data_IF_680047116367
#
_entry.id   IF_680047116367
#
_cell.length_a   1.000
_cell.length_b   1.000
_cell.length_c   1.000
_cell.angle_alpha   90.00
_cell.angle_beta   90.00
_cell.angle_gamma   90.00
#
_symmetry.space_group_name_H-M   'P 1'
#
loop_
_entity.id
_entity.type
_entity.pdbx_description
1 polymer ?
#
# COMPACT_ATOMS: atom_id res chain seq x y z
N UNK A 1 -9.02 -17.32 0.66
CA UNK A 1 -9.19 -16.14 1.09
C UNK A 1 -10.21 -15.86 2.05
N UNK A 2 -9.77 -16.05 3.09
CA UNK A 2 -10.11 -16.10 4.48
C UNK A 2 -9.62 -15.14 5.28
N UNK A 3 -10.10 -14.80 6.66
CA UNK A 3 -9.84 -13.82 7.21
C UNK A 3 -8.54 -14.82 7.94
N UNK A 4 -7.35 -14.34 8.02
CA UNK A 4 -6.27 -15.12 8.77
C UNK A 4 -6.49 -15.80 9.97
N UNK A 5 -5.78 -16.40 10.17
CA UNK A 5 -6.29 -17.51 11.21
C UNK A 5 -7.91 -18.89 11.49
N UNK A 6 -8.70 -17.72 10.68
CA UNK A 6 -10.18 -18.57 11.05
C UNK A 6 -10.21 -19.65 10.52
N UNK A 7 -9.63 -20.36 10.14
CA UNK A 7 -9.41 -21.88 9.47
C UNK A 7 -8.43 -22.69 10.15
N UNK A 8 -7.53 -21.79 11.51
CA UNK A 8 -7.05 -22.35 11.97
C UNK A 8 -7.53 -23.41 12.86
N UNK A 9 -6.82 -24.07 13.64
CA UNK A 9 -7.64 -24.62 15.63
C UNK A 9 -6.97 -23.66 16.19
N UNK A 10 -7.55 -24.03 16.97
CA UNK A 10 -7.68 -23.03 18.45
C UNK A 10 -5.98 -23.17 19.18
N UNK A 11 -5.44 -22.09 19.66
CA UNK A 11 -4.15 -22.68 20.34
C UNK A 11 -4.68 -22.99 21.65
N UNK A 12 -3.24 -24.02 22.40
CA UNK A 12 -3.64 -24.80 23.57
C UNK A 12 -4.30 -24.08 24.27
N UNK A 13 -4.60 -22.60 24.79
CA UNK A 13 -4.56 -22.02 25.74
C UNK A 13 -6.48 -21.84 25.24
N UNK A 14 -6.98 -22.40 24.04
CA UNK A 14 -8.44 -22.00 24.16
C UNK A 14 -8.51 -20.86 22.95
N UNK A 15 -7.95 -20.34 22.18
CA UNK A 15 -7.87 -18.93 22.15
C UNK A 15 -7.54 -19.11 19.98
N UNK A 16 -8.76 -18.31 19.23
CA UNK A 16 -8.64 -18.42 18.08
C UNK A 16 -7.59 -17.44 17.61
N UNK A 17 -6.82 -17.98 17.21
CA UNK A 17 -5.56 -17.04 16.12
C UNK A 17 -6.17 -15.79 15.39
N UNK A 18 -5.77 -14.92 15.65
CA UNK A 18 -5.82 -14.01 14.74
C UNK A 18 -4.83 -13.04 14.39
N UNK A 19 -5.00 -12.27 13.10
CA UNK A 19 -3.70 -11.35 12.56
C UNK A 19 -3.46 -10.34 13.60
N UNK A 20 -3.92 -9.71 14.42
CA UNK A 20 -4.02 -9.01 15.53
C UNK A 20 -2.92 -9.59 16.40
N UNK A 21 -3.30 -10.81 17.17
CA UNK A 21 -2.16 -11.91 17.99
C UNK A 21 -1.14 -12.06 17.21
N UNK A 22 -0.60 -12.62 16.37
CA UNK A 22 0.34 -12.63 15.69
C UNK A 22 1.24 -11.14 15.43
N UNK A 23 0.88 -10.73 14.84
CA UNK A 23 0.93 -8.79 15.18
C UNK A 23 2.16 -8.59 16.41
N UNK A 24 1.49 -8.87 17.36
CA UNK A 24 1.74 -8.38 18.77
C UNK A 24 2.58 -9.38 19.11
N UNK A 25 2.47 -10.65 18.84
CA UNK A 25 3.43 -11.70 19.09
C UNK A 25 5.26 -11.61 18.39
N UNK A 26 5.22 -10.73 17.17
CA UNK A 26 5.92 -10.21 16.17
C UNK A 26 6.43 -9.59 16.90
N UNK A 27 5.74 -8.45 17.41
CA UNK A 27 6.68 -6.69 17.75
C UNK A 27 7.09 -7.28 19.49
N UNK A 28 7.30 -8.11 19.87
CA UNK A 28 7.83 -8.61 20.78
C UNK A 28 9.26 -8.88 20.78
N UNK A 29 9.37 -9.89 19.32
CA UNK A 29 10.29 -10.87 18.63
C UNK A 29 11.41 -9.70 18.21
N UNK A 30 10.96 -8.85 17.54
CA UNK A 30 11.30 -7.70 16.46
C UNK A 30 11.98 -6.26 17.27
N UNK A 31 11.55 -6.06 18.30
CA UNK A 31 11.52 -4.86 19.40
C UNK A 31 12.95 -4.51 19.72
N UNK A 32 13.71 -5.87 20.55
CA UNK A 32 15.30 -5.57 20.67
C UNK A 32 16.06 -5.16 18.98
N UNK A 33 15.65 -4.98 18.29
CA UNK A 33 16.12 -4.98 17.02
C UNK A 33 15.83 -4.23 16.12
N UNK A 34 14.15 -2.80 16.71
CA UNK A 34 13.90 -2.01 16.37
C UNK A 34 13.72 -2.19 14.68
N UNK A 35 12.80 -3.88 14.86
CA UNK A 35 12.58 -4.17 13.69
C UNK A 35 10.85 -3.24 13.47
N UNK A 36 11.07 -3.48 12.19
CA UNK A 36 8.95 -2.62 11.63
C UNK A 36 8.52 -3.73 11.03
N UNK A 37 7.15 -3.80 11.33
CA UNK A 37 6.19 -4.60 10.92
C UNK A 37 5.29 -4.12 9.64
N UNK A 38 5.43 -3.94 8.47
CA UNK A 38 4.37 -3.85 8.11
C UNK A 38 3.52 -4.99 7.07
N UNK A 39 2.15 -4.48 7.18
CA UNK A 39 1.08 -5.72 6.95
C UNK A 39 0.41 -5.51 4.97
N UNK A 40 0.85 -6.19 4.15
CA UNK A 40 0.16 -6.34 3.04
C UNK A 40 -0.80 -6.94 2.75
N UNK A 41 -1.22 -6.93 1.23
CA UNK A 41 -2.87 -7.57 0.97
C UNK A 41 -3.59 -7.78 1.92
N UNK A 42 -4.12 -6.73 2.95
CA UNK A 42 -5.13 -6.83 2.89
C UNK A 42 -6.70 -6.61 2.52
N UNK A 43 -7.88 -7.62 3.06
CA UNK A 43 -9.17 -7.40 2.35
C UNK A 43 -10.26 -6.77 3.18
N UNK A 44 -11.04 -5.49 2.65
CA UNK A 44 -11.75 -4.88 3.23
C UNK A 44 -12.53 -5.43 4.49
N UNK A 45 -12.87 -6.92 4.39
CA UNK A 45 -13.62 -7.79 5.55
C UNK A 45 -12.54 -8.16 6.30
N UNK A 46 -11.27 -7.68 6.23
CA UNK A 46 -10.57 -8.10 7.75
C UNK A 46 -10.14 -7.20 8.26
N UNK A 47 -11.01 -6.14 8.18
CA UNK A 47 -9.88 -4.63 9.34
C UNK A 47 -10.97 -4.63 10.54
N UNK A 48 -10.71 -5.40 10.98
CA UNK A 48 -11.79 -5.58 12.55
C UNK A 48 -11.12 -4.49 13.48
N UNK A 49 -11.78 -4.35 14.46
CA UNK A 49 -11.85 -3.51 15.13
C UNK A 49 -10.33 -3.90 16.48
N UNK A 50 -9.42 -5.11 16.68
CA UNK A 50 -8.47 -5.93 16.95
C UNK A 50 -7.59 -5.39 16.46
N UNK A 51 -7.57 -5.30 14.66
CA UNK A 51 -6.68 -5.53 14.34
C UNK A 51 -6.48 -3.77 13.98
N UNK A 52 -7.42 -2.98 13.74
CA UNK A 52 -7.37 -1.32 13.55
C UNK A 52 -6.80 -0.80 15.28
N UNK A 53 -6.81 -1.52 16.31
CA UNK A 53 -6.37 -0.80 17.56
C UNK A 53 -4.97 -1.47 18.09
N UNK A 54 -4.65 -3.12 17.26
CA UNK A 54 -3.57 -3.42 17.22
C UNK A 54 -2.44 -2.39 16.42
N UNK A 55 -2.83 -2.20 15.29
CA UNK A 55 -2.02 -1.54 14.62
C UNK A 55 -1.43 -0.08 15.13
N UNK A 56 -2.54 0.30 15.41
CA UNK A 56 -2.66 2.18 16.26
C UNK A 56 -1.74 1.88 17.43
N UNK A 57 -1.35 1.17 18.10
CA UNK A 57 -1.54 0.74 20.17
C UNK A 57 -0.12 0.46 19.72
N UNK A 58 0.16 -0.76 18.96
CA UNK A 58 2.06 -1.43 18.40
C UNK A 58 2.70 -0.59 18.11
N UNK A 59 3.96 -0.27 18.59
CA UNK A 59 5.06 1.25 18.08
C UNK A 59 5.70 0.00 16.97
N UNK A 60 5.37 -1.14 16.80
CA UNK A 60 6.52 -1.76 15.89
C UNK A 60 5.48 -1.92 14.79
N UNK A 61 4.28 -1.89 14.93
CA UNK A 61 3.72 -2.06 13.36
C UNK A 61 3.38 -0.56 13.17
N UNK A 62 4.15 -1.04 11.88
CA UNK A 62 3.97 0.77 10.72
C UNK A 62 2.42 1.06 10.47
N UNK A 63 2.10 2.61 10.81
CA UNK A 63 0.98 2.81 10.48
C UNK A 63 0.41 2.99 8.58
N UNK A 64 0.81 1.91 8.09
CA UNK A 64 0.68 1.62 6.55
C UNK A 64 0.03 0.56 6.37
N UNK A 65 -1.08 0.39 5.52
CA UNK A 65 -1.94 -0.73 5.14
C UNK A 65 -2.09 -0.76 3.51
N UNK A 66 -1.72 -2.36 3.37
CA UNK A 66 -2.07 -2.16 1.43
C UNK A 66 -3.47 -3.11 2.06
N UNK A 67 -4.38 -2.08 1.02
CA UNK A 67 -5.88 -2.98 0.78
C UNK A 67 -6.24 -2.96 -0.69
N UNK A 68 -6.28 -3.77 -1.23
CA UNK A 68 -6.25 -4.13 -3.00
C UNK A 68 -7.73 -3.66 -3.28
N UNK A 69 -8.67 -2.87 -3.18
CA UNK A 69 -9.71 -2.37 -3.55
C UNK A 69 -9.84 -3.37 -4.64
N UNK A 70 -8.96 -3.38 -5.77
CA UNK A 70 -9.56 -3.77 -7.21
C UNK A 70 -10.57 -2.99 -7.93
N UNK A 71 -11.90 -2.61 -7.96
CA UNK A 71 -12.79 -1.86 -7.54
C UNK A 71 -13.84 -1.22 -6.76
N UNK A 72 -14.59 -0.05 -7.25
CA UNK A 72 -15.02 0.14 -5.70
C UNK A 72 -16.91 -0.04 -6.10
N UNK A 73 -17.59 0.31 -7.06
CA UNK A 73 -18.75 -0.71 -7.31
C UNK A 73 -19.37 -1.66 -7.32
N UNK A 74 -20.64 -1.85 -6.52
CA UNK A 74 -21.09 -2.99 -6.11
C UNK A 74 -21.17 -3.83 -7.13
N UNK A 75 -22.15 -3.83 -8.17
CA UNK A 75 -21.94 -4.81 -9.02
C UNK A 75 -20.97 -5.09 -9.49
N UNK A 76 -19.55 -4.40 -10.15
CA UNK A 76 -18.55 -5.25 -10.59
C UNK A 76 -17.62 -5.73 -9.15
N UNK A 77 -17.88 -5.30 -8.22
CA UNK A 77 -16.76 -6.18 -6.72
C UNK A 77 -17.88 -7.44 -7.17
N UNK A 78 -19.20 -7.82 -6.71
CA UNK A 78 -19.81 -8.91 -6.92
C UNK A 78 -19.24 -10.04 -7.88
N UNK A 79 -19.26 -9.34 -9.35
CA UNK A 79 -19.00 -9.94 -10.18
C UNK A 79 -17.84 -10.45 -10.19
N UNK A 80 -16.46 -9.98 -9.33
CA UNK A 80 -15.36 -10.22 -9.31
C UNK A 80 -15.12 -10.98 -8.44
N UNK A 81 -16.61 -11.70 -7.22
CA UNK A 81 -16.85 -12.76 -6.49
C UNK A 81 -16.13 -11.86 -4.85
N UNK A 82 -16.38 -10.65 -5.13
CA UNK A 82 -16.09 -9.68 -4.08
C UNK A 82 -17.06 -9.30 -3.18
N UNK A 83 -17.04 -8.80 -1.92
CA UNK A 83 -18.00 -8.21 -1.28
C UNK A 83 -17.70 -6.54 -1.05
N UNK A 84 -18.64 -5.40 -0.66
CA UNK A 84 -18.21 -4.49 -0.27
C UNK A 84 -19.71 -3.40 -1.64
N UNK A 85 -18.94 -2.31 -1.07
CA UNK A 85 -19.69 -0.77 -1.84
C UNK A 85 -18.91 0.42 -1.59
N UNK A 86 -18.88 1.15 -2.76
CA UNK A 86 -18.12 2.57 -2.76
C UNK A 86 -18.43 3.56 -1.65
N UNK A 87 -19.57 3.35 -0.73
CA UNK A 87 -19.55 3.61 0.36
C UNK A 87 -19.12 3.05 1.70
N UNK A 88 -19.21 1.47 1.44
CA UNK A 88 -18.17 0.87 2.96
C UNK A 88 -17.08 1.15 3.03
N UNK A 89 -16.12 0.93 1.55
CA UNK A 89 -14.85 1.27 1.25
C UNK A 89 -14.55 2.67 1.69
N UNK A 90 -15.46 3.78 1.67
CA UNK A 90 -15.13 5.58 2.24
C UNK A 90 -15.39 5.16 3.38
N UNK A 91 -16.22 4.29 4.19
CA UNK A 91 -16.15 4.62 5.66
C UNK A 91 -15.21 4.43 6.51
N UNK A 92 -14.84 2.88 5.39
CA UNK A 92 -13.54 2.21 5.98
C UNK A 92 -11.88 2.97 5.95
N UNK A 93 -12.01 3.65 5.09
CA UNK A 93 -10.39 4.63 4.44
C UNK A 93 -10.48 5.73 5.64
N UNK A 94 -11.48 6.52 5.56
CA UNK A 94 -12.13 7.50 6.67
C UNK A 94 -11.53 7.12 7.77
N UNK A 95 -12.19 5.65 8.34
CA UNK A 95 -12.03 5.41 9.53
C UNK A 95 -10.74 5.17 10.01
N UNK A 96 -9.75 4.51 9.14
CA UNK A 96 -8.58 4.40 9.12
C UNK A 96 -7.67 5.65 9.63
N UNK A 97 -8.15 6.63 8.63
CA UNK A 97 -7.21 7.52 9.05
C UNK A 97 -7.47 8.35 10.38
N UNK A 98 -8.62 8.29 10.31
CA UNK A 98 -9.05 8.86 11.76
C UNK A 98 -8.64 8.18 12.97
N UNK A 99 -8.51 6.55 12.85
CA UNK A 99 -8.14 6.37 14.32
C UNK A 99 -6.56 6.00 14.26
N UNK A 100 -6.01 5.79 13.54
CA UNK A 100 -4.69 5.38 13.04
C UNK A 100 -4.06 7.02 12.34
N UNK A 101 -2.94 7.73 13.88
CA UNK A 101 -2.13 8.82 13.37
C UNK A 101 -1.20 8.44 12.19
N UNK A 102 -1.42 8.92 11.30
CA UNK A 102 0.10 9.07 10.00
C UNK A 102 -0.31 7.70 8.92
N UNK A 103 -1.83 7.90 9.37
CA UNK A 103 -1.82 6.42 8.58
C UNK A 103 -1.49 6.40 6.93
N UNK A 104 -0.78 5.51 6.18
CA UNK A 104 -0.42 5.59 4.98
C UNK A 104 -0.88 4.44 4.19
N UNK A 105 -1.81 4.75 3.25
CA UNK A 105 -2.99 3.82 2.63
C UNK A 105 -2.27 3.22 1.09
N UNK A 106 -2.06 2.44 0.84
CA UNK A 106 -1.88 1.66 -0.52
C UNK A 106 -3.13 0.98 -0.87
N UNK A 107 -3.37 0.76 -2.46
CA UNK A 107 -4.58 0.55 -2.79
C UNK A 107 -4.36 -0.29 -4.11
N UNK A 108 -4.58 -1.11 -5.04
CA UNK A 108 -4.97 -1.39 -5.83
C UNK A 108 -6.38 -1.60 -7.08
N UNK A 109 -6.12 -0.45 -8.24
CA UNK A 109 -7.62 -0.81 -8.78
C UNK A 109 -7.42 -1.16 -10.53
N UNK A 110 -8.24 -2.36 -10.34
CA UNK A 110 -8.10 -2.81 -11.72
C UNK A 110 -9.38 -2.25 -12.93
N UNK A 111 -9.48 -2.07 -14.09
CA UNK A 111 -9.80 -1.46 -15.09
C UNK A 111 -10.60 -2.51 -15.63
N UNK A 112 -11.58 -2.48 -16.58
CA UNK A 112 -11.79 -3.26 -17.94
C UNK A 112 -12.27 -4.64 -17.55
N UNK A 113 -12.96 -4.68 -16.10
CA UNK A 113 -13.56 -5.99 -15.88
C UNK A 113 -14.65 -6.24 -16.54
N UNK A 114 -14.68 -7.83 -17.20
CA UNK A 114 -15.81 -7.84 -17.81
C UNK A 114 -17.28 -7.23 -17.36
N UNK A 115 -17.62 -6.39 -18.29
CA UNK A 115 -18.88 -5.97 -18.10
C UNK A 115 -19.01 -4.62 -17.40
N UNK A 116 -17.92 -4.22 -17.14
CA UNK A 116 -17.52 -2.81 -16.65
C UNK A 116 -17.91 -2.14 -18.17
N UNK A 117 -18.67 -0.76 -17.18
CA UNK A 117 -19.36 0.60 -17.81
C UNK A 117 -18.74 2.01 -17.86
N UNK A 118 -18.57 2.54 -18.63
CA UNK A 118 -18.05 4.09 -18.86
C UNK A 118 -18.31 4.55 -17.30
N UNK A 119 -19.46 4.68 -16.72
CA UNK A 119 -20.19 5.08 -15.40
C UNK A 119 -19.43 4.50 -13.98
N UNK A 120 -18.93 3.00 -14.53
CA UNK A 120 -18.39 2.28 -12.94
C UNK A 120 -17.34 2.82 -13.36
N UNK A 121 -16.64 2.59 -14.42
CA UNK A 121 -15.07 3.45 -14.69
C UNK A 121 -15.17 4.66 -14.14
N UNK A 122 -15.92 5.55 -14.62
CA UNK A 122 -15.95 6.45 -13.68
C UNK A 122 -15.85 7.33 -12.35
N UNK A 123 -16.83 6.02 -12.07
CA UNK A 123 -16.74 5.57 -10.37
C UNK A 123 -15.55 5.49 -9.47
N UNK A 124 -14.90 4.50 -10.05
CA UNK A 124 -13.94 4.12 -9.70
C UNK A 124 -12.77 5.20 -9.69
N UNK A 125 -12.71 6.17 -11.26
CA UNK A 125 -11.43 7.13 -10.84
C UNK A 125 -11.86 8.12 -9.59
N UNK A 126 -13.52 8.63 -9.30
CA UNK A 126 -13.48 9.51 -8.98
C UNK A 126 -13.14 8.90 -7.11
N UNK A 127 -14.11 7.98 -6.93
CA UNK A 127 -13.50 7.44 -5.81
C UNK A 127 -11.59 7.24 -5.28
N UNK A 128 -11.14 6.75 -6.56
CA UNK A 128 -9.68 6.89 -6.14
C UNK A 128 -9.06 8.45 -5.78
N UNK A 129 -9.71 9.50 -6.87
CA UNK A 129 -9.29 11.19 -6.32
C UNK A 129 -9.74 11.64 -5.29
N UNK A 130 -11.30 10.94 -4.65
CA UNK A 130 -11.75 11.38 -3.33
C UNK A 130 -11.05 10.46 -2.21
N UNK A 131 -10.19 9.57 -2.13
CA UNK A 131 -9.61 8.95 -1.29
C UNK A 131 -8.02 9.24 -1.38
N UNK A 132 -7.54 9.98 -2.38
CA UNK A 132 -5.88 10.71 -1.92
C UNK A 132 -5.32 9.19 -1.56
N UNK A 133 -5.29 8.48 -2.17
CA UNK A 133 -4.22 7.24 -1.77
C UNK A 133 -2.98 7.77 -1.76
N UNK A 134 -1.81 7.11 -0.43
CA UNK A 134 -0.46 7.43 -0.55
C UNK A 134 0.15 6.60 -1.77
N UNK A 135 -0.22 5.77 -2.01
CA UNK A 135 0.40 4.94 -3.36
C UNK A 135 -0.92 3.75 -4.10
N UNK A 136 -0.93 3.80 -5.06
CA UNK A 136 -1.93 2.56 -5.96
C UNK A 136 -1.71 2.25 -7.54
N UNK A 137 -1.67 1.18 -7.37
CA UNK A 137 -1.41 0.44 -8.37
C UNK A 137 -2.51 -0.09 -8.97
N UNK A 138 -2.35 0.06 -10.67
CA UNK A 138 -3.20 0.50 -11.30
C UNK A 138 -3.12 -0.98 -12.30
N UNK A 139 -3.86 -1.65 -13.00
CA UNK A 139 -4.02 -2.80 -13.81
C UNK A 139 -5.02 -3.33 -14.71
N UNK A 140 -4.80 -3.21 -15.90
CA UNK A 140 -6.00 -3.44 -16.89
C UNK A 140 -5.65 -5.48 -16.82
N UNK A 141 -7.39 -5.34 -16.67
CA UNK A 141 -8.00 -6.68 -16.64
C UNK A 141 -7.26 -7.51 -17.85
N UNK A 142 -6.85 -8.71 -17.27
CA UNK A 142 -6.35 -10.02 -18.08
C UNK A 142 -7.20 -10.93 -18.40
N UNK A 143 -7.72 -11.56 -19.41
CA UNK A 143 -8.48 -12.70 -19.32
C UNK A 143 -7.72 -14.30 -19.05
N UNK A 144 -7.35 -14.56 -17.84
CA UNK A 144 -6.66 -15.37 -17.67
C UNK A 144 -7.48 -16.72 -17.25
N UNK A 145 -6.83 -18.33 -18.28
CA UNK A 145 -7.42 -19.18 -18.71
C UNK A 145 -8.23 -19.84 -17.33
N UNK A 146 -9.56 -20.73 -18.03
CA UNK A 146 -9.63 -21.38 -16.87
C UNK A 146 -10.15 -20.50 -15.60
N UNK A 147 -10.03 -19.29 -15.25
CA UNK A 147 -11.09 -17.87 -14.69
C UNK A 147 -12.09 -18.03 -14.96
N UNK A 148 -13.27 -17.82 -14.00
CA UNK A 148 -14.76 -17.54 -14.74
C UNK A 148 -15.22 -16.07 -15.15
N UNK A 149 -14.14 -15.04 -15.06
CA UNK A 149 -13.83 -13.62 -15.94
C UNK A 149 -13.88 -13.64 -17.07
N UNK A 150 -12.63 -14.95 -17.74
CA UNK A 150 -12.28 -15.34 -19.12
C UNK A 150 -13.88 -16.00 -20.01
N UNK A 151 -14.44 -16.36 -19.14
CA UNK A 151 -15.75 -16.96 -19.44
C UNK A 151 -16.68 -16.40 -19.89
N UNK A 152 -16.85 -15.27 -19.09
CA UNK A 152 -17.80 -14.31 -19.10
C UNK A 152 -17.81 -13.30 -21.05
N UNK A 153 -19.06 -13.14 -21.11
CA UNK A 153 -19.30 -12.82 -22.62
C UNK A 153 -18.82 -11.46 -22.78
N UNK A 154 -19.67 -10.78 -22.00
CA UNK A 154 -19.35 -8.87 -21.91
C UNK A 154 -17.85 -8.25 -21.64
N UNK A 155 -16.70 -8.84 -22.46
CA UNK A 155 -15.52 -8.60 -22.26
C UNK A 155 -15.32 -7.07 -23.01
N UNK A 156 -14.70 -6.68 -21.99
CA UNK A 156 -14.52 -4.90 -22.76
C UNK A 156 -13.36 -4.81 -23.72
N UNK A 157 -13.40 -4.07 -24.72
CA UNK A 157 -12.40 -4.23 -26.03
C UNK A 157 -11.35 -3.61 -25.50
N UNK A 158 -10.22 -4.46 -25.77
CA UNK A 158 -8.88 -3.63 -25.23
C UNK A 158 -9.00 -2.21 -25.33
N UNK A 159 -8.98 -1.63 -26.70
CA UNK A 159 -8.79 -0.47 -26.95
C UNK A 159 -9.14 0.66 -25.35
N UNK A 160 -10.66 0.24 -25.12
CA UNK A 160 -11.54 0.89 -23.88
C UNK A 160 -10.78 0.35 -22.40
N UNK A 161 -10.18 -0.81 -22.39
CA UNK A 161 -9.44 -0.98 -21.36
C UNK A 161 -8.29 0.11 -21.05
N UNK A 162 -7.20 -0.09 -22.41
CA UNK A 162 -6.42 0.54 -21.75
C UNK A 162 -6.51 2.41 -21.97
N UNK A 163 -7.32 2.57 -22.53
CA UNK A 163 -7.65 4.20 -22.33
C UNK A 163 -8.22 4.57 -21.05
N UNK A 164 -8.90 3.67 -20.09
CA UNK A 164 -9.66 3.48 -18.49
C UNK A 164 -8.05 3.71 -17.93
N UNK A 165 -7.24 2.60 -18.17
CA UNK A 165 -6.16 2.64 -17.55
C UNK A 165 -5.45 3.11 -17.48
N UNK A 166 -4.72 3.89 -18.75
CA UNK A 166 -4.12 5.52 -18.87
C UNK A 166 -4.29 6.43 -18.11
N UNK A 167 -6.07 6.73 -18.24
CA UNK A 167 -6.72 7.93 -17.51
C UNK A 167 -6.53 7.77 -15.88
N UNK A 168 -6.04 6.62 -15.45
CA UNK A 168 -6.28 6.28 -14.12
C UNK A 168 -4.68 6.49 -13.46
N UNK A 169 -3.91 5.69 -14.51
CA UNK A 169 -2.29 5.60 -14.15
C UNK A 169 -2.10 7.50 -14.07
N UNK A 170 -2.55 8.52 -15.23
CA UNK A 170 -2.66 9.22 -15.18
C UNK A 170 -2.70 10.59 -13.77
N UNK A 171 -3.82 10.12 -13.41
CA UNK A 171 -4.46 10.46 -12.22
C UNK A 171 -3.58 9.84 -10.76
N UNK A 172 -3.09 8.77 -10.80
CA UNK A 172 -2.41 8.25 -9.69
C UNK A 172 -0.77 9.03 -9.80
N UNK A 173 -0.17 9.23 -10.97
CA UNK A 173 1.20 9.65 -10.93
C UNK A 173 1.10 10.95 -10.49
N UNK A 174 -0.41 11.79 -10.67
CA UNK A 174 -0.37 13.46 -10.03
C UNK A 174 -0.55 13.12 -8.39
N UNK A 175 -1.30 12.21 -8.20
CA UNK A 175 -1.42 11.83 -6.07
C UNK A 175 -0.28 11.35 -5.51
N UNK A 176 0.62 10.54 -6.75
CA UNK A 176 1.84 10.09 -6.08
C UNK A 176 2.66 11.55 -5.77
N UNK A 177 2.67 12.20 -6.84
CA UNK A 177 3.38 13.49 -6.29
C UNK A 177 3.05 14.15 -5.08
N UNK A 178 1.87 14.48 -4.92
CA UNK A 178 0.92 15.53 -3.58
C UNK A 178 1.39 14.41 -2.57
N UNK A 179 1.43 13.23 -2.88
CA UNK A 179 1.28 11.96 -1.32
C UNK A 179 3.40 12.25 -0.92
N UNK A 180 3.83 12.13 -2.41
CA UNK A 180 5.57 12.56 -1.63
C UNK A 180 5.77 14.08 -1.11
N UNK A 181 5.50 14.61 -1.86
CA UNK A 181 5.72 16.30 -1.30
C UNK A 181 5.64 16.12 0.06
N UNK A 182 4.51 15.97 0.90
CA UNK A 182 4.10 15.61 2.25
C UNK A 182 5.14 15.50 3.17
N UNK A 183 6.13 14.69 2.61
CA UNK A 183 7.31 14.02 3.81
C UNK A 183 8.59 14.90 3.51
N UNK A 184 8.23 15.71 2.66
CA UNK A 184 9.40 16.75 2.34
C UNK A 184 9.51 17.77 3.38
N UNK A 185 11.01 17.90 4.29
CA UNK A 185 11.10 18.70 5.46
C UNK A 185 11.04 18.00 6.56
N UNK A 186 10.50 16.39 6.46
CA UNK A 186 10.78 15.35 7.75
C UNK A 186 12.43 14.42 7.62
N UNK A 187 12.87 14.68 8.96
CA UNK A 187 13.52 13.70 9.41
C UNK A 187 13.23 12.40 9.87
N UNK A 188 13.95 11.10 8.86
CA UNK A 188 13.44 9.98 9.47
C UNK A 188 14.69 8.82 9.26
N UNK A 189 14.16 7.76 9.93
CA UNK A 189 14.94 6.49 9.78
C UNK A 189 14.69 6.21 7.95
N UNK A 190 16.45 5.55 7.30
CA UNK A 190 15.60 4.96 6.25
C UNK A 190 16.59 3.82 6.20
N UNK A 191 16.46 2.25 5.92
CA UNK A 191 16.68 1.43 5.78
C UNK A 191 17.57 1.41 4.69
N UNK A 192 18.88 1.04 4.81
CA UNK A 192 19.46 0.76 2.78
C UNK A 192 19.42 -0.22 2.75
N UNK A 193 18.83 -0.35 1.40
CA UNK A 193 18.06 -1.47 0.76
C UNK A 193 19.50 -2.21 -0.36
N UNK A 194 20.04 -1.44 -0.88
CA UNK A 194 21.03 -1.15 -1.87
C UNK A 194 21.63 0.06 -2.02
N UNK A 195 23.21 -0.25 -3.36
CA UNK A 195 24.05 0.70 -3.60
C UNK A 195 23.93 0.41 -5.25
N UNK A 196 24.16 1.72 -5.49
CA UNK A 196 24.46 1.73 -7.31
C UNK A 196 25.73 2.82 -7.20
N UNK A 197 26.12 2.01 -8.54
CA UNK A 197 27.13 2.34 -8.72
C UNK A 197 27.03 2.79 -9.84
N UNK A 198 27.38 4.51 -10.25
CA UNK A 198 26.99 5.15 -11.74
C UNK A 198 28.31 6.04 -12.28
N UNK A 199 28.82 6.52 -13.46
CA UNK A 199 29.56 7.34 -13.85
C UNK A 199 29.50 8.54 -12.90
N UNK A 200 28.15 9.10 -12.45
CA UNK A 200 28.56 10.62 -11.15
C UNK A 200 28.67 10.24 -9.69
N UNK A 201 28.96 8.68 -9.24
CA UNK A 201 29.05 8.73 -7.72
C UNK A 201 28.05 7.02 -7.54
N UNK A 202 28.34 6.82 -6.07
CA UNK A 202 27.85 5.91 -5.78
C UNK A 202 26.62 6.24 -5.00
N UNK A 203 25.30 6.02 -5.66
CA UNK A 203 24.33 6.06 -4.79
C UNK A 203 23.40 5.13 -3.88
N UNK A 204 23.22 5.73 -2.52
CA UNK A 204 22.22 4.61 -1.60
C UNK A 204 21.40 4.95 -1.59
N UNK A 205 20.52 3.49 -1.63
CA UNK A 205 18.68 3.66 -1.96
C UNK A 205 18.40 2.62 -1.07
N UNK A 206 17.42 3.28 -0.40
CA UNK A 206 16.84 3.08 0.61
C UNK A 206 14.70 3.61 0.73
N UNK A 207 14.23 2.96 1.91
CA UNK A 207 13.49 3.17 2.17
C UNK A 207 12.90 2.97 3.74
N UNK A 208 11.75 4.57 4.07
CA UNK A 208 11.51 4.51 4.87
C UNK A 208 10.41 4.00 5.52
N UNK A 209 9.74 4.32 6.74
CA UNK A 209 8.34 3.58 7.27
C UNK A 209 7.15 3.73 6.33
N UNK A 210 7.28 4.94 5.49
CA UNK A 210 5.89 5.26 4.67
C UNK A 210 5.85 4.70 3.35
N UNK A 211 7.16 3.95 2.71
CA UNK A 211 7.52 2.97 1.65
C UNK A 211 7.61 1.61 2.07
N UNK A 212 6.68 0.70 1.36
CA UNK A 212 7.15 -0.72 1.12
C UNK A 212 8.36 -0.73 -0.06
N UNK A 213 9.37 -1.44 0.31
CA UNK A 213 10.59 -1.90 -0.72
C UNK A 213 9.68 -2.42 -1.64
N UNK A 214 10.72 -2.70 -2.62
CA UNK A 214 10.04 -3.02 -4.08
C UNK A 214 8.89 -2.66 -4.35
N UNK A 215 7.61 -1.98 -3.94
CA UNK A 215 6.27 -1.82 -4.71
C UNK A 215 6.20 -0.20 -4.42
N UNK A 216 6.85 1.03 -3.49
CA UNK A 216 5.99 2.41 -3.64
C UNK A 216 7.85 3.28 -3.82
N UNK A 217 8.24 2.78 -4.83
CA UNK A 217 9.63 3.94 -4.41
C UNK A 217 10.43 3.96 -3.31
N UNK A 218 11.69 4.33 -3.66
CA UNK A 218 12.76 4.62 -3.11
C UNK A 218 13.01 6.17 -2.38
N UNK A 219 14.30 5.93 -1.31
CA UNK A 219 15.00 7.34 -0.65
C UNK A 219 15.78 6.99 -1.70
N UNK A 220 16.39 7.75 -2.35
CA UNK A 220 17.89 8.05 -2.95
C UNK A 220 18.86 9.38 -2.40
N UNK A 221 19.80 8.39 -1.77
CA UNK A 221 20.89 9.22 -1.38
C UNK A 221 22.35 9.37 -1.80
N UNK A 222 22.85 10.74 -2.31
CA UNK A 222 23.45 10.91 -3.25
C UNK A 222 25.25 10.55 -2.42
N UNK A 223 25.01 11.42 -1.44
CA UNK A 223 26.02 11.71 -0.64
C UNK A 223 25.85 10.45 0.69
N UNK A 224 27.19 9.60 1.24
CA UNK A 224 27.28 9.45 2.68
C UNK A 224 28.23 7.65 2.38
N UNK A 225 28.20 7.61 3.66
CA UNK A 225 28.61 6.02 4.09
C UNK A 225 27.89 5.10 4.85
N UNK A 226 27.33 3.92 4.29
CA UNK A 226 26.38 3.31 4.87
C UNK A 226 26.01 2.12 3.90
N UNK A 227 26.05 0.55 4.80
CA UNK A 227 26.19 -0.86 4.29
C UNK A 227 24.61 -1.21 3.95
N UNK A 228 24.03 -1.81 3.14
CA UNK A 228 22.65 -2.49 2.95
C UNK A 228 22.77 -3.01 4.74
N UNK A 229 21.10 -2.89 4.81
CA UNK A 229 20.89 -3.27 5.94
C UNK A 229 21.02 -2.32 7.24
N UNK A 230 21.59 -1.15 6.86
CA UNK A 230 21.89 -0.32 7.97
C UNK A 230 20.86 0.94 7.90
N UNK A 231 20.77 1.30 9.27
CA UNK A 231 19.39 2.19 9.18
C UNK A 231 20.33 3.55 9.74
N UNK A 232 19.71 4.58 8.65
CA UNK A 232 20.32 5.80 8.64
C UNK A 232 19.50 6.76 9.11
N UNK A 233 19.56 7.98 9.67
CA UNK A 233 18.79 9.19 9.65
C UNK A 233 19.29 10.24 8.44
N UNK A 234 18.01 10.31 7.56
CA UNK A 234 17.70 11.11 6.96
C UNK A 234 17.04 12.82 6.99
N UNK A 235 17.70 13.77 6.76
CA UNK A 235 16.66 14.51 6.12
C UNK A 235 16.24 14.60 4.55
N UNK A 236 14.56 14.21 4.65
CA UNK A 236 14.25 14.55 2.92
C UNK A 236 13.83 15.53 2.33
N UNK A 237 14.75 15.80 1.51
CA UNK A 237 14.89 16.88 1.02
C UNK A 237 14.31 17.44 0.12
N UNK A 238 13.65 16.48 -0.81
CA UNK A 238 13.05 16.68 -2.30
C UNK A 238 12.20 15.52 -2.41
N UNK A 239 11.48 15.71 -3.61
CA UNK A 239 10.59 14.51 -3.87
C UNK A 239 10.13 14.29 -5.69
N UNK A 240 10.05 13.04 -5.96
CA UNK A 240 9.25 12.72 -7.26
C UNK A 240 7.94 11.68 -7.16
N UNK A 241 7.56 11.80 -8.55
CA UNK A 241 6.56 10.65 -8.00
C UNK A 241 6.70 9.43 -7.31
N UNK A 242 6.35 9.31 -5.98
CA UNK A 242 6.80 7.94 -5.19
C UNK A 242 8.36 7.70 -4.79
N UNK A 243 9.12 8.62 -5.43
CA UNK A 243 10.43 8.72 -4.63
C UNK A 243 10.69 9.95 -4.25
N UNK A 244 12.05 9.67 -2.73
CA UNK A 244 12.22 10.94 -2.48
C UNK A 244 13.74 10.75 -2.58
N UNK A 245 14.10 11.89 -2.40
CA UNK A 245 15.41 12.66 -2.20
C UNK A 245 16.00 12.91 -0.73
N UNK A 246 17.14 12.31 -0.03
CA UNK A 246 17.27 12.26 1.56
C UNK A 246 19.39 12.28 1.55
N UNK A 247 19.24 13.30 2.40
CA UNK A 247 20.46 13.73 2.90
C UNK A 247 20.87 12.66 4.51
N UNK A 248 22.09 12.13 4.32
CA UNK A 248 22.07 11.20 5.92
C UNK A 248 22.35 12.61 6.89
N UNK A 249 21.58 12.48 7.93
CA UNK A 249 22.67 13.40 9.20
C UNK A 249 23.60 13.01 9.75
N UNK A 250 24.49 13.67 9.88
CA UNK A 250 25.65 13.60 10.93
C UNK A 250 25.38 13.18 11.98
N UNK A 251 26.13 12.14 13.06
CA UNK A 251 25.81 12.19 14.19
C UNK A 251 26.28 13.16 15.19
N UNK A 252 26.18 14.29 14.74
CA UNK A 252 26.80 15.61 15.30
C UNK A 252 26.03 16.79 15.68
N UNK A 253 24.53 16.88 14.80
CA UNK A 253 24.16 17.84 14.49
C UNK A 253 22.80 17.59 15.65
#
# INVERSE_FOLDING_TARGET
TGIWGSDMPDTEDGQTPTLAKLMQQVAEVVRPYKGWIRVLYLQPEGMTDELISTIRDTPEVLPYIDIPIQHCNERILKRMGRSGSTQELRELFDRLRTEIPGMVLRTTGMCGFPGETDEESDELYDFIQEQEFDYTSVFTYSPEEGTLGAKMSDQVPDEVKIERTQRLLDLVEQLGFVATARHVGERCEVIIDGIEESDEGTELIGHTWFQAPDCDGAVHIAEGEAAVGDIVLCDLVDSFCYEMIGEIVDATD
#
